data_IF_305441068103
#
_entry.id   IF_305441068103
#
_cell.length_a   1.000
_cell.length_b   1.000
_cell.length_c   1.000
_cell.angle_alpha   90.00
_cell.angle_beta   90.00
_cell.angle_gamma   90.00
#
_symmetry.space_group_name_H-M   'P 1'
#
loop_
_entity.id
_entity.type
_entity.pdbx_description
1 polymer ?
#
# COMPACT_ATOMS: atom_id res chain seq x y z
N UNK A 1 5.38 14.42 -21.70
CA UNK A 1 5.58 14.92 -20.09
C UNK A 1 7.20 15.16 -20.52
N UNK A 2 7.63 16.08 -19.74
CA UNK A 2 9.13 16.41 -19.40
C UNK A 2 9.11 16.13 -17.59
N UNK A 3 9.98 15.67 -17.23
CA UNK A 3 10.30 14.87 -15.73
C UNK A 3 9.89 16.02 -14.97
N UNK A 4 10.21 17.23 -15.43
CA UNK A 4 10.14 18.51 -14.25
C UNK A 4 8.84 18.75 -14.17
N UNK A 5 7.79 18.45 -15.33
CA UNK A 5 6.11 18.75 -14.97
C UNK A 5 5.64 17.42 -14.35
N UNK A 6 6.09 16.66 -14.26
CA UNK A 6 5.09 15.52 -13.28
C UNK A 6 5.83 16.11 -11.85
N UNK A 7 6.87 16.24 -11.65
CA UNK A 7 7.36 16.89 -10.04
C UNK A 7 6.41 17.95 -9.86
N UNK A 8 6.65 18.60 -10.58
CA UNK A 8 5.66 20.12 -9.95
C UNK A 8 4.00 19.49 -10.07
N UNK A 9 3.42 18.76 -10.72
CA UNK A 9 2.16 17.79 -10.41
C UNK A 9 2.06 17.00 -9.50
N UNK A 10 2.56 15.94 -8.75
CA UNK A 10 3.23 15.58 -7.47
C UNK A 10 3.31 16.71 -6.46
N UNK A 11 4.26 17.75 -6.38
CA UNK A 11 4.59 18.37 -4.94
C UNK A 11 3.24 19.49 -5.23
N UNK A 12 2.74 19.82 -6.02
CA UNK A 12 2.02 21.36 -5.89
C UNK A 12 0.01 20.69 -5.40
N UNK A 13 0.40 19.49 -5.55
CA UNK A 13 -1.46 18.63 -4.80
C UNK A 13 -1.34 17.90 -3.77
N UNK A 14 -2.37 17.72 -3.24
CA UNK A 14 -3.10 16.74 -2.30
C UNK A 14 -3.28 15.56 -2.31
N UNK A 15 -4.23 15.78 -4.19
CA UNK A 15 -4.42 14.80 -4.57
C UNK A 15 -4.03 15.04 -6.31
N UNK A 16 -3.78 13.73 -6.78
CA UNK A 16 -3.42 13.86 -8.67
C UNK A 16 -4.19 13.10 -9.80
N UNK A 17 -5.53 13.44 -10.49
CA UNK A 17 -6.31 12.82 -11.12
C UNK A 17 -5.77 12.73 -12.48
N UNK A 18 -5.58 11.64 -12.85
CA UNK A 18 -5.45 11.49 -14.38
C UNK A 18 -6.28 10.74 -14.98
N UNK A 19 -7.10 11.52 -15.81
CA UNK A 19 -8.38 11.59 -17.05
C UNK A 19 -7.73 11.61 -18.45
N UNK A 20 -8.62 10.32 -18.93
CA UNK A 20 -8.81 10.33 -20.21
C UNK A 20 -9.43 8.92 -20.97
N UNK A 21 -9.54 9.02 -22.13
CA UNK A 21 -10.29 7.87 -22.76
C UNK A 21 -9.84 6.38 -22.37
N UNK A 22 -10.76 5.15 -22.60
CA UNK A 22 -10.22 4.16 -22.47
C UNK A 22 -9.08 4.32 -23.20
N UNK A 23 -7.61 3.30 -23.44
CA UNK A 23 -6.65 2.65 -23.74
C UNK A 23 -5.97 4.42 -23.90
N UNK A 24 -6.05 5.32 -23.34
CA UNK A 24 -4.89 6.99 -23.63
C UNK A 24 -3.74 6.46 -22.52
N UNK A 25 -3.61 5.21 -21.86
CA UNK A 25 -2.36 4.94 -21.79
C UNK A 25 -1.95 5.07 -19.61
N UNK A 26 -3.02 5.66 -19.73
CA UNK A 26 -3.19 6.52 -17.76
C UNK A 26 -2.12 5.28 -16.91
N UNK A 27 -2.80 3.83 -16.79
CA UNK A 27 -2.46 2.89 -15.88
C UNK A 27 -1.05 2.43 -16.49
N UNK A 28 -0.52 2.47 -17.77
CA UNK A 28 0.84 2.89 -18.26
C UNK A 28 1.94 3.40 -17.52
N UNK A 29 1.55 4.82 -17.63
CA UNK A 29 1.89 6.43 -17.05
C UNK A 29 2.36 5.97 -15.61
N UNK A 30 1.38 5.07 -14.57
CA UNK A 30 1.88 5.18 -13.37
C UNK A 30 2.46 3.79 -13.20
N UNK A 31 2.49 2.82 -14.30
CA UNK A 31 2.99 1.73 -13.87
C UNK A 31 4.76 2.14 -13.94
N UNK A 32 4.75 2.93 -15.05
CA UNK A 32 6.31 3.57 -15.04
C UNK A 32 6.64 4.50 -14.21
N UNK A 33 5.90 4.94 -13.53
CA UNK A 33 6.38 5.94 -12.30
C UNK A 33 6.86 5.11 -10.98
N UNK A 34 5.93 3.68 -11.03
CA UNK A 34 6.27 2.93 -9.96
C UNK A 34 7.45 1.77 -10.37
N UNK A 35 7.80 1.95 -11.75
CA UNK A 35 8.75 1.66 -11.83
C UNK A 35 10.33 2.14 -11.74
N UNK A 36 10.50 3.81 -11.91
CA UNK A 36 11.33 4.46 -12.30
C UNK A 36 12.13 4.44 -11.09
N UNK A 37 11.62 3.97 -9.28
CA UNK A 37 12.63 3.72 -8.51
C UNK A 37 13.04 5.05 -8.18
N UNK A 38 12.82 6.59 -8.82
CA UNK A 38 13.01 8.12 -8.66
C UNK A 38 11.57 8.41 -7.00
N UNK A 39 10.54 7.44 -6.85
CA UNK A 39 9.86 7.42 -5.95
C UNK A 39 9.48 6.54 -5.19
N UNK A 40 9.56 6.59 -3.77
CA UNK A 40 8.69 5.29 -3.08
C UNK A 40 7.05 5.37 -3.05
N UNK A 41 7.27 4.45 -4.17
CA UNK A 41 5.72 4.49 -4.95
C UNK A 41 5.17 2.65 -4.23
N UNK A 42 3.50 2.74 -3.77
CA UNK A 42 2.91 1.48 -3.94
C UNK A 42 1.84 1.62 -5.30
N UNK A 43 2.06 0.76 -6.06
CA UNK A 43 0.41 0.53 -7.48
C UNK A 43 -0.08 -0.43 -6.32
N UNK A 44 -1.15 0.26 -6.74
CA UNK A 44 -2.53 -0.46 -6.33
C UNK A 44 -3.80 -0.72 -7.79
N UNK A 45 -3.68 -1.72 -7.33
CA UNK A 45 -4.41 -2.61 -9.06
C UNK A 45 -5.91 -2.28 -8.76
N UNK A 46 -6.63 -1.74 -10.07
CA UNK A 46 -8.21 -1.61 -9.92
C UNK A 46 -8.45 -2.73 -9.57
N UNK A 47 -9.35 -3.18 -7.87
CA UNK A 47 -10.11 -4.03 -7.61
C UNK A 47 -11.54 -3.70 -7.57
N UNK A 48 -12.33 -4.51 -7.42
CA UNK A 48 -13.66 -4.72 -7.97
C UNK A 48 -14.19 -4.92 -6.29
N UNK A 49 -14.91 -3.95 -5.55
CA UNK A 49 -15.12 -4.19 -4.22
C UNK A 49 -15.91 -5.27 -3.46
N UNK A 50 -15.74 -5.61 -2.21
CA UNK A 50 -16.17 -6.60 -1.50
C UNK A 50 -15.38 -6.51 0.12
N UNK A 51 -15.69 -7.79 0.67
CA UNK A 51 -15.11 -8.26 1.72
C UNK A 51 -13.54 -8.33 2.24
N UNK A 52 -12.85 -7.57 2.87
CA UNK A 52 -11.62 -7.98 3.37
C UNK A 52 -11.79 -9.21 4.04
N UNK A 53 -11.11 -10.43 3.58
CA UNK A 53 -11.00 -12.28 4.11
C UNK A 53 -9.34 -12.47 4.55
N UNK A 54 -9.21 -13.03 5.81
CA UNK A 54 -7.79 -13.23 6.18
C UNK A 54 -7.79 -14.41 5.18
N UNK A 55 -6.53 -14.73 4.80
CA UNK A 55 -6.45 -16.20 3.96
C UNK A 55 -4.69 -16.39 4.63
N UNK A 56 -4.79 -17.37 5.21
CA UNK A 56 -3.37 -18.29 5.93
C UNK A 56 -2.34 -18.74 4.47
N UNK A 57 -2.96 -18.99 3.62
CA UNK A 57 -1.79 -19.51 2.19
C UNK A 57 -1.54 -18.04 1.62
N UNK A 58 -2.00 -16.99 0.79
CA UNK A 58 -1.39 -15.78 1.36
C UNK A 58 -1.08 -14.78 1.94
N UNK A 59 -0.81 -15.17 3.41
CA UNK A 59 0.38 -14.86 4.42
C UNK A 59 1.57 -15.57 4.12
N UNK A 60 1.17 -17.23 4.56
CA UNK A 60 2.49 -18.10 4.27
C UNK A 60 3.14 -17.41 2.63
N UNK A 61 2.31 -16.91 1.57
CA UNK A 61 3.14 -16.74 0.61
C UNK A 61 4.09 -15.35 0.02
N UNK A 62 3.47 -14.21 1.42
CA UNK A 62 3.89 -13.04 1.23
C UNK A 62 5.10 -13.35 2.72
N UNK A 63 5.34 -14.33 3.32
CA UNK A 63 6.09 -14.59 4.27
C UNK A 63 7.28 -15.04 3.57
N UNK A 64 6.99 -15.67 2.56
CA UNK A 64 7.92 -16.98 1.72
C UNK A 64 9.09 -15.94 0.15
N UNK A 65 8.27 -15.05 -0.26
CA UNK A 65 8.47 -14.63 -1.07
C UNK A 65 8.45 -12.78 -0.97
N UNK A 66 9.03 -12.29 -0.60
CA UNK A 66 8.80 -10.79 -0.66
C UNK A 66 8.54 -10.00 -1.79
N UNK A 67 8.57 -10.46 -2.87
CA UNK A 67 8.34 -9.93 -3.89
C UNK A 67 7.19 -10.11 -4.75
N UNK A 68 6.85 -11.38 -4.03
CA UNK A 68 5.25 -11.88 -4.76
C UNK A 68 4.38 -11.14 -4.93
N UNK A 69 4.38 -10.43 -3.44
CA UNK A 69 2.75 -9.01 -3.26
C UNK A 69 3.05 -7.80 -3.98
N UNK A 70 4.41 -7.82 -4.68
CA UNK A 70 4.32 -6.54 -5.34
C UNK A 70 4.28 -6.98 -6.93
N UNK A 71 4.56 -8.00 -7.41
CA UNK A 71 4.28 -8.47 -8.48
C UNK A 71 3.15 -8.97 -8.71
N UNK A 72 2.11 -9.74 -7.67
CA UNK A 72 1.23 -9.82 -7.97
C UNK A 72 0.18 -8.95 -7.91
N UNK A 73 0.32 -7.54 -7.33
CA UNK A 73 -0.58 -6.84 -7.01
C UNK A 73 -0.18 -5.86 -8.50
N UNK A 74 0.86 -5.89 -9.53
CA UNK A 74 0.89 -5.26 -10.47
C UNK A 74 0.28 -5.80 -11.72
N UNK A 75 -0.42 -7.13 -11.71
CA UNK A 75 -1.28 -7.47 -12.87
C UNK A 75 -2.64 -7.36 -12.50
N UNK A 76 -3.23 -6.80 -13.69
CA UNK A 76 -4.13 -7.04 -13.98
C UNK A 76 -4.89 -7.79 -13.17
N UNK A 77 -6.28 -7.33 -12.64
CA UNK A 77 -7.70 -8.67 -11.67
C UNK A 77 -6.91 -9.22 -11.28
N UNK A 78 -5.88 -9.06 -9.87
CA UNK A 78 -5.38 -9.94 -8.79
C UNK A 78 -6.90 -10.50 -7.89
N UNK A 79 -7.40 -11.70 -7.87
CA UNK A 79 -8.31 -12.55 -7.03
C UNK A 79 -7.98 -12.66 -5.85
N UNK A 80 -6.62 -12.36 -5.27
CA UNK A 80 -6.28 -12.31 -3.86
C UNK A 80 -5.72 -11.23 -3.27
N UNK A 81 -6.36 -9.48 -4.27
CA UNK A 81 -5.93 -8.80 -3.16
C UNK A 81 -6.33 -7.75 -1.96
N UNK A 82 -8.57 -8.39 -1.59
CA UNK A 82 -8.59 -8.55 -0.74
C UNK A 82 -7.89 -8.89 0.58
N UNK A 83 -7.46 -10.63 0.39
CA UNK A 83 -6.75 -11.34 1.08
C UNK A 83 -5.46 -11.02 1.42
N UNK A 84 -4.58 -9.78 0.44
CA UNK A 84 -2.95 -9.65 0.45
C UNK A 84 -3.51 -7.97 1.83
N UNK A 85 -4.54 -7.50 1.27
CA UNK A 85 -4.67 -6.13 2.17
C UNK A 85 -4.81 -6.61 3.68
N UNK A 86 -5.52 -7.65 3.66
CA UNK A 86 -6.07 -8.08 5.00
C UNK A 86 -5.09 -8.55 6.23
N UNK A 87 -3.91 -9.35 5.19
CA UNK A 87 -2.44 -9.94 6.11
C UNK A 87 -1.88 -8.57 6.09
N UNK A 88 -1.88 -7.82 5.37
CA UNK A 88 -0.72 -6.56 5.54
C UNK A 88 -1.23 -5.82 6.83
N UNK A 89 -2.68 -5.51 6.71
CA UNK A 89 -3.01 -4.63 7.92
C UNK A 89 -2.86 -5.64 9.67
N UNK A 90 -3.14 -6.87 9.41
CA UNK A 90 -2.90 -7.59 10.47
C UNK A 90 -1.70 -7.91 11.08
N UNK A 91 -0.65 -7.78 9.59
CA UNK A 91 0.81 -7.92 10.03
C UNK A 91 1.23 -6.30 10.39
N UNK A 92 0.76 -5.13 10.25
CA UNK A 92 1.16 -3.57 10.79
C UNK A 92 0.72 -3.87 12.61
N UNK A 93 -0.42 -3.81 12.79
CA UNK A 93 -1.36 -4.65 14.20
C UNK A 93 -0.15 -5.64 15.07
N UNK A 94 0.30 -6.91 14.36
CA UNK A 94 1.20 -7.10 15.05
C UNK A 94 2.87 -6.89 15.12
N UNK A 95 3.12 -5.94 14.44
CA UNK A 95 4.18 -5.56 14.10
C UNK A 95 4.02 -4.18 15.23
N UNK A 96 3.43 -2.97 15.55
CA UNK A 96 2.47 -2.15 16.66
C UNK A 96 2.90 -2.89 17.90
N UNK A 97 1.89 -3.58 17.85
CA UNK A 97 2.22 -4.70 19.36
C UNK A 97 3.36 -4.92 20.22
N UNK A 98 4.07 -5.71 19.02
CA UNK A 98 5.55 -6.20 19.46
C UNK A 98 6.52 -4.86 20.07
N UNK A 99 6.11 -3.83 18.90
CA UNK A 99 6.83 -2.90 19.24
C UNK A 99 6.71 -2.01 20.42
N UNK A 100 5.60 -2.00 21.01
CA UNK A 100 4.41 -1.59 22.43
C UNK A 100 5.28 -2.36 23.67
N UNK A 101 5.42 -3.70 23.15
CA UNK A 101 5.49 -5.06 24.49
C UNK A 101 7.27 -4.74 24.25
N UNK A 102 8.35 -4.89 23.12
CA UNK A 102 9.43 -4.52 23.48
C UNK A 102 10.20 -3.60 24.14
N UNK A 103 9.39 -2.11 24.12
CA UNK A 103 9.80 -0.71 24.11
C UNK A 103 9.14 -0.34 25.58
N UNK A 104 10.00 -0.44 26.68
CA UNK A 104 9.23 -0.17 28.17
C UNK A 104 8.54 1.37 28.44
N UNK A 105 9.41 2.43 27.27
CA UNK A 105 9.21 4.03 27.44
C UNK A 105 7.15 3.90 26.49
N UNK A 106 7.40 3.59 25.42
CA UNK A 106 6.11 3.47 24.91
C UNK A 106 5.46 2.52 25.09
N UNK A 107 5.68 1.20 26.06
CA UNK A 107 4.33 0.57 27.03
C UNK A 107 4.06 1.21 28.22
N UNK A 108 4.81 1.87 28.69
CA UNK A 108 4.24 3.43 29.90
C UNK A 108 3.14 3.99 29.37
N UNK A 109 3.59 4.69 27.98
CA UNK A 109 2.37 5.18 27.54
C UNK A 109 1.04 5.14 26.83
N UNK A 110 -0.08 4.95 27.79
CA UNK A 110 -1.66 4.60 27.32
C UNK A 110 -1.84 5.00 26.36
N UNK A 111 -1.28 6.23 25.68
CA UNK A 111 -1.95 6.93 24.07
C UNK A 111 -1.04 6.58 23.30
N UNK A 112 -0.51 5.54 23.23
CA UNK A 112 0.93 4.71 21.72
C UNK A 112 -0.21 3.86 21.93
N UNK A 113 -0.96 3.19 21.05
CA UNK A 113 -2.45 2.34 20.54
C UNK A 113 -1.79 1.80 19.42
N UNK A 114 -2.63 0.83 19.10
CA UNK A 114 -2.57 0.67 17.49
C UNK A 114 -3.81 1.60 16.67
N UNK A 115 -4.67 2.47 17.15
CA UNK A 115 -6.12 2.92 17.02
C UNK A 115 -5.40 4.22 16.49
N UNK A 116 -4.33 4.96 17.41
CA UNK A 116 -3.32 6.09 17.56
C UNK A 116 -2.68 6.13 16.11
N UNK A 117 -2.00 5.01 15.67
CA UNK A 117 -1.18 4.70 14.13
C UNK A 117 -1.86 4.31 13.28
N UNK A 118 -3.35 4.05 13.23
CA UNK A 118 -3.77 4.02 12.41
C UNK A 118 -4.97 5.11 12.07
N UNK A 119 -5.26 6.01 13.34
CA UNK A 119 -5.44 7.28 12.85
C UNK A 119 -4.68 8.46 12.24
N UNK A 120 -3.26 8.33 12.15
CA UNK A 120 -2.17 8.83 11.41
C UNK A 120 -2.01 8.56 10.03
N UNK A 121 -2.50 7.49 9.70
CA UNK A 121 -2.45 7.13 8.39
C UNK A 121 -3.83 7.70 8.01
N UNK A 122 -4.71 7.80 8.54
CA UNK A 122 -6.42 8.28 8.03
C UNK A 122 -6.65 9.42 7.78
N UNK A 123 -5.66 10.48 8.57
CA UNK A 123 -5.78 11.64 8.01
C UNK A 123 -4.54 12.80 7.27
#
# INVERSE_FOLDING_TARGET
MKELELNQLIANARFTVFLGKNGSGKSTLLRKLDSSNHYNTKYISPERGGTLVYDANVENTISHDENWLINDRRRNRTEQFRQQSAVQFRNLEVLILREIEKNPIKRKDSSYTFDETLGQINT
#
